data_IF_620057126823
#
_entry.id   IF_620057126823
#
_cell.length_a   1.000
_cell.length_b   1.000
_cell.length_c   1.000
_cell.angle_alpha   90.00
_cell.angle_beta   90.00
_cell.angle_gamma   90.00
#
_symmetry.space_group_name_H-M   'P 1'
#
loop_
_entity.id
_entity.type
_entity.pdbx_description
1 polymer ?
#
# COMPACT_ATOMS: atom_id res chain seq x y z
N UNK A 1 14.17 -28.55 1.23
CA UNK A 1 13.22 -27.99 0.60
C UNK A 1 11.80 -29.47 -0.20
N UNK A 2 10.84 -29.41 0.22
CA UNK A 2 9.60 -29.95 -0.52
C UNK A 2 9.60 -29.39 -1.86
N UNK A 3 9.91 -29.48 -2.84
CA UNK A 3 9.00 -29.22 -4.13
C UNK A 3 8.02 -29.81 -4.73
N UNK A 4 7.11 -29.21 -4.99
CA UNK A 4 5.72 -29.56 -5.93
C UNK A 4 5.65 -28.56 -6.96
N UNK A 5 5.42 -29.32 -8.24
CA UNK A 5 5.43 -28.99 -9.73
C UNK A 5 4.02 -28.61 -10.29
N UNK A 6 3.78 -27.38 -10.32
CA UNK A 6 2.15 -26.68 -10.62
C UNK A 6 2.30 -26.08 -12.03
N UNK A 7 1.40 -26.51 -12.58
CA UNK A 7 0.37 -25.97 -14.19
C UNK A 7 -0.34 -24.37 -13.83
N UNK A 8 0.84 -23.22 -14.68
CA UNK A 8 0.29 -22.33 -14.31
C UNK A 8 -0.60 -22.33 -15.87
N UNK A 9 -1.21 -21.24 -15.92
CA UNK A 9 -2.04 -20.37 -17.25
C UNK A 9 -0.66 -19.40 -17.42
N UNK A 10 -0.29 -19.33 -18.88
CA UNK A 10 1.08 -17.95 -18.96
C UNK A 10 0.69 -16.00 -18.30
N UNK A 11 -0.96 -16.08 -18.62
CA UNK A 11 -0.86 -14.85 -18.00
C UNK A 11 -1.02 -14.71 -16.38
N UNK A 12 -0.69 -16.46 -15.91
CA UNK A 12 -0.95 -15.90 -14.41
C UNK A 12 0.57 -16.20 -13.61
N UNK A 13 1.70 -16.91 -14.83
CA UNK A 13 2.90 -16.91 -14.39
C UNK A 13 3.63 -15.05 -14.45
N UNK A 14 2.82 -14.81 -16.11
CA UNK A 14 3.74 -12.91 -15.93
C UNK A 14 2.80 -12.30 -14.96
N UNK A 15 1.91 -12.35 -14.49
CA UNK A 15 1.17 -11.66 -13.70
C UNK A 15 1.95 -11.84 -11.94
N UNK A 16 3.00 -12.88 -11.98
CA UNK A 16 3.72 -13.17 -10.49
C UNK A 16 5.17 -12.83 -10.91
N UNK A 17 5.31 -13.21 -12.33
CA UNK A 17 6.75 -12.75 -12.26
C UNK A 17 6.92 -11.30 -12.55
N UNK A 18 5.87 -10.24 -13.02
CA UNK A 18 6.23 -9.21 -12.73
C UNK A 18 6.13 -8.45 -11.41
N UNK A 19 5.37 -9.40 -10.76
CA UNK A 19 5.20 -8.76 -8.99
C UNK A 19 6.49 -8.96 -8.28
N UNK A 20 7.32 -9.53 -8.82
CA UNK A 20 9.10 -9.40 -7.73
C UNK A 20 9.35 -8.00 -8.00
N UNK A 21 9.74 -8.03 -6.48
CA UNK A 21 10.22 -6.82 -5.91
C UNK A 21 11.85 -6.44 -6.38
N UNK A 22 12.65 -7.30 -6.53
CA UNK A 22 13.80 -7.52 -6.80
C UNK A 22 14.38 -8.65 -7.87
N UNK A 23 14.84 -8.67 -8.53
CA UNK A 23 15.95 -9.84 -9.39
C UNK A 23 16.01 -10.86 -8.91
N UNK A 24 16.08 -11.06 -7.34
CA UNK A 24 16.45 -12.35 -6.80
C UNK A 24 15.54 -12.60 -6.10
N UNK A 25 13.97 -11.96 -6.20
CA UNK A 25 12.92 -12.72 -5.10
C UNK A 25 12.41 -14.21 -5.19
N UNK A 26 12.40 -14.95 -4.72
CA UNK A 26 11.76 -16.32 -4.62
C UNK A 26 10.51 -16.62 -4.91
N UNK A 27 10.22 -17.50 -5.83
CA UNK A 27 8.86 -17.38 -6.47
C UNK A 27 7.65 -17.83 -5.40
N UNK A 28 8.32 -18.73 -4.36
CA UNK A 28 7.29 -18.92 -3.50
C UNK A 28 7.10 -18.19 -2.42
N UNK A 29 8.01 -16.88 -2.52
CA UNK A 29 8.26 -15.26 -1.55
C UNK A 29 6.91 -14.73 -2.35
N UNK A 30 7.12 -14.38 -3.80
CA UNK A 30 6.06 -13.75 -4.55
C UNK A 30 4.44 -14.31 -4.37
N UNK A 31 4.52 -15.77 -4.06
CA UNK A 31 2.86 -16.41 -4.41
C UNK A 31 2.74 -16.17 -2.42
N UNK A 32 3.13 -16.17 -1.70
CA UNK A 32 2.85 -16.20 -0.04
C UNK A 32 2.03 -14.69 0.19
N UNK A 33 3.09 -13.82 -0.37
CA UNK A 33 2.95 -12.15 -0.35
C UNK A 33 1.97 -11.79 -0.93
N UNK A 34 1.53 -12.26 -2.17
CA UNK A 34 0.28 -11.66 -3.10
C UNK A 34 -0.71 -11.43 -2.39
N UNK A 35 -1.85 -10.99 -2.52
CA UNK A 35 -3.17 -10.36 -2.17
C UNK A 35 -3.84 -10.49 -2.87
N UNK A 36 -4.75 -11.06 -3.50
CA UNK A 36 -5.81 -10.66 -4.51
C UNK A 36 -7.13 -10.68 -3.79
N UNK A 37 -7.48 -9.22 -3.95
CA UNK A 37 -8.78 -8.86 -3.32
C UNK A 37 -9.35 -9.37 -3.98
N UNK A 38 -10.36 -10.48 -3.76
CA UNK A 38 -11.75 -11.42 -4.15
C UNK A 38 -12.59 -10.24 -4.34
N UNK A 39 -12.54 -9.03 -3.62
CA UNK A 39 -13.58 -7.85 -4.50
C UNK A 39 -12.74 -6.52 -4.59
N UNK A 40 -12.68 -6.56 -5.73
CA UNK A 40 -12.37 -5.36 -6.25
C UNK A 40 -13.68 -4.05 -6.24
N UNK A 41 -13.22 -3.51 -4.90
CA UNK A 41 -14.64 -2.18 -5.10
C UNK A 41 -13.93 -1.17 -5.93
N UNK A 42 -15.71 -1.33 -6.46
CA UNK A 42 -15.85 -0.16 -8.27
C UNK A 42 -15.69 0.70 -7.31
N UNK A 43 -15.58 1.84 -8.41
CA UNK A 43 -15.06 3.22 -7.79
C UNK A 43 -16.85 3.88 -7.55
N UNK A 44 -17.74 3.68 -7.92
CA UNK A 44 -18.98 3.80 -7.50
C UNK A 44 -19.29 3.41 -5.93
N UNK A 45 -19.02 2.21 -5.93
CA UNK A 45 -19.00 1.62 -4.28
C UNK A 45 -18.15 2.56 -3.30
N UNK A 46 -17.32 2.84 -3.88
CA UNK A 46 -16.20 3.60 -3.16
C UNK A 46 -16.63 4.72 -2.93
N UNK A 47 -17.33 5.59 -3.73
CA UNK A 47 -17.70 6.87 -3.78
C UNK A 47 -19.30 7.07 -2.60
N UNK A 48 -19.79 5.95 -2.77
CA UNK A 48 -20.57 5.88 -1.97
C UNK A 48 -20.48 5.78 -0.07
N UNK A 49 -19.53 4.83 -0.15
CA UNK A 49 -18.55 4.64 1.45
C UNK A 49 -17.86 5.89 1.65
N UNK A 50 -17.44 6.87 0.82
CA UNK A 50 -17.04 8.36 0.95
C UNK A 50 -18.09 8.79 1.40
N UNK A 51 -19.47 9.26 0.52
CA UNK A 51 -20.54 9.48 1.14
C UNK A 51 -21.36 9.57 2.47
N UNK A 52 -21.37 8.07 2.86
CA UNK A 52 -22.15 7.29 4.26
C UNK A 52 -20.86 7.93 4.80
N UNK A 53 -19.98 7.66 4.98
CA UNK A 53 -18.73 8.02 5.92
C UNK A 53 -18.91 9.84 6.47
N UNK A 54 -18.94 10.25 5.43
CA UNK A 54 -18.55 11.85 5.93
C UNK A 54 -17.64 12.26 5.86
N UNK A 55 -17.02 13.51 6.25
CA UNK A 55 -15.77 14.14 6.38
C UNK A 55 -15.36 13.90 7.77
N UNK A 56 -14.24 13.38 8.28
CA UNK A 56 -13.56 12.80 8.83
C UNK A 56 -13.27 14.32 10.24
N UNK A 57 -12.87 15.26 9.33
CA UNK A 57 -12.04 16.64 10.63
C UNK A 57 -13.12 17.26 9.78
N UNK A 58 -13.19 17.76 10.69
CA UNK A 58 -14.13 20.04 10.36
C UNK A 58 -13.32 20.63 10.08
N UNK A 59 -13.66 21.81 9.91
CA UNK A 59 -12.44 22.85 9.26
C UNK A 59 -11.64 23.42 10.20
N UNK A 60 -11.77 23.29 11.46
CA UNK A 60 -11.25 23.82 12.96
C UNK A 60 -9.98 22.52 12.89
N UNK A 61 -10.32 21.28 12.65
CA UNK A 61 -9.43 20.35 12.41
C UNK A 61 -8.69 20.37 11.61
N UNK A 62 -8.95 20.70 10.25
CA UNK A 62 -8.16 21.02 9.25
C UNK A 62 -7.46 22.17 9.77
N UNK A 63 -7.29 22.96 9.58
CA UNK A 63 -6.86 24.41 9.92
C UNK A 63 -5.56 24.19 11.08
N UNK A 64 -5.84 23.31 12.35
CA UNK A 64 -4.88 22.70 13.23
C UNK A 64 -3.76 21.70 12.41
N UNK A 65 -4.39 20.84 11.18
CA UNK A 65 -3.44 20.15 10.76
C UNK A 65 -2.36 20.84 9.63
N UNK A 66 -3.09 22.03 8.94
CA UNK A 66 -2.33 22.93 8.28
C UNK A 66 -1.25 23.98 9.00
N UNK A 67 -1.68 24.14 10.13
CA UNK A 67 -0.99 24.98 11.10
C UNK A 67 0.38 23.91 11.74
N UNK A 68 0.15 22.68 11.93
CA UNK A 68 1.33 22.19 12.49
C UNK A 68 2.29 21.92 11.33
N UNK A 69 2.27 21.25 9.63
CA UNK A 69 2.33 21.45 8.54
C UNK A 69 3.61 22.58 8.18
N UNK A 70 2.90 23.68 8.43
CA UNK A 70 3.82 24.80 8.52
C UNK A 70 4.86 25.04 8.95
N UNK A 71 4.83 24.78 10.29
CA UNK A 71 5.49 24.68 11.65
C UNK A 71 6.60 23.59 11.45
N UNK A 72 6.61 22.21 10.56
CA UNK A 72 7.24 21.15 10.52
C UNK A 72 9.00 21.41 10.18
N UNK A 73 9.51 21.50 10.78
CA UNK A 73 10.51 21.76 11.12
C UNK A 73 11.32 20.08 11.02
N UNK A 74 12.63 20.05 10.66
CA UNK A 74 13.10 18.81 10.77
C UNK A 74 13.42 18.49 11.83
N UNK A 75 13.63 17.01 12.35
CA UNK A 75 13.50 16.90 13.65
C UNK A 75 15.75 17.43 14.10
N UNK A 76 15.71 17.45 15.43
CA UNK A 76 17.24 18.17 15.10
C UNK A 76 18.08 16.93 15.14
N UNK A 77 18.90 17.52 14.43
CA UNK A 77 20.36 15.98 14.12
C UNK A 77 21.05 15.84 15.50
N UNK A 78 21.06 14.68 15.92
CA UNK A 78 21.31 14.45 16.77
C UNK A 78 22.86 14.18 16.20
N UNK A 79 23.38 13.73 15.46
CA UNK A 79 24.56 13.74 14.99
C UNK A 79 25.97 14.78 14.53
N UNK A 80 25.23 16.14 14.73
CA UNK A 80 25.44 17.37 14.21
C UNK A 80 25.54 17.88 15.64
N UNK A 81 25.34 17.91 16.90
CA UNK A 81 25.39 18.61 17.87
C UNK A 81 26.83 18.23 18.21
N UNK A 82 27.03 19.62 18.06
CA UNK A 82 29.10 20.05 18.50
C UNK A 82 29.11 21.05 19.16
#
# INVERSE_FOLDING_TARGET
MSSKTISLREEAYERLRAARRYPGESFSAVVLRATWPETTTTGKAFLDICRERGAVFDAAALDRVEALKRDDAPAIDKWNMR
#
